data_IF_907334446669
#
_entry.id   IF_907334446669
#
_cell.length_a   1.000
_cell.length_b   1.000
_cell.length_c   1.000
_cell.angle_alpha   90.00
_cell.angle_beta   90.00
_cell.angle_gamma   90.00
#
_symmetry.space_group_name_H-M   'P 1'
#
loop_
_entity.id
_entity.type
_entity.pdbx_description
1 polymer ?
#
# COMPACT_ATOMS: atom_id res chain seq x y z
N UNK A 1 -20.33 7.80 -22.94
CA UNK A 1 -18.85 8.46 -22.20
C UNK A 1 -17.80 8.38 -23.45
N UNK A 2 -17.33 9.44 -23.01
CA UNK A 2 -16.11 10.20 -23.85
C UNK A 2 -15.08 8.90 -23.30
N UNK A 3 -13.67 8.40 -23.93
CA UNK A 3 -12.74 7.29 -23.96
C UNK A 3 -12.07 7.57 -22.77
N UNK A 4 -11.35 9.09 -22.26
CA UNK A 4 -10.97 10.08 -21.63
C UNK A 4 -11.50 9.55 -20.37
N UNK A 5 -12.75 9.37 -19.72
CA UNK A 5 -13.77 9.50 -18.60
C UNK A 5 -13.77 7.67 -18.27
N UNK A 6 -13.84 6.99 -19.39
CA UNK A 6 -13.60 5.32 -19.08
C UNK A 6 -12.37 4.81 -18.64
N UNK A 7 -11.22 6.04 -19.14
CA UNK A 7 -9.68 5.59 -18.31
C UNK A 7 -9.19 6.11 -17.36
N UNK A 8 -10.60 6.70 -16.57
CA UNK A 8 -10.76 6.81 -15.20
C UNK A 8 -11.69 6.08 -13.92
N UNK A 9 -12.30 5.28 -15.12
CA UNK A 9 -13.32 3.82 -13.97
C UNK A 9 -12.28 3.26 -13.37
N UNK A 10 -12.49 2.47 -12.26
CA UNK A 10 -11.94 0.73 -11.83
C UNK A 10 -11.86 -0.01 -12.95
N UNK A 11 -11.30 -0.70 -13.08
CA UNK A 11 -11.04 -2.24 -13.33
C UNK A 11 -12.29 -3.30 -13.03
N UNK A 12 -13.08 -2.83 -12.06
CA UNK A 12 -14.37 -3.48 -11.47
C UNK A 12 -15.01 -2.59 -12.29
N UNK A 13 -15.58 -1.56 -12.18
CA UNK A 13 -16.35 -1.08 -12.95
C UNK A 13 -16.50 -1.03 -14.00
N UNK A 14 -14.95 -0.99 -15.06
CA UNK A 14 -15.25 -1.78 -16.66
C UNK A 14 -15.29 -3.15 -16.60
N UNK A 15 -15.30 -3.95 -16.02
CA UNK A 15 -15.73 -5.47 -16.24
C UNK A 15 -16.87 -5.63 -15.53
N UNK A 16 -17.92 -4.80 -15.22
CA UNK A 16 -19.21 -4.97 -14.87
C UNK A 16 -19.37 -4.41 -16.16
N UNK A 17 -19.54 -3.22 -16.78
CA UNK A 17 -20.17 -2.97 -18.07
C UNK A 17 -19.60 -3.73 -19.21
N UNK A 18 -18.59 -4.18 -19.37
CA UNK A 18 -18.54 -5.65 -20.21
C UNK A 18 -19.35 -6.77 -19.91
N UNK A 19 -19.49 -7.01 -18.97
CA UNK A 19 -20.95 -8.12 -18.26
C UNK A 19 -21.84 -7.65 -18.88
N UNK A 20 -22.31 -6.27 -18.66
CA UNK A 20 -23.63 -6.15 -19.00
C UNK A 20 -24.27 -5.44 -20.42
N UNK A 21 -23.37 -5.74 -21.05
CA UNK A 21 -23.08 -5.28 -22.93
C UNK A 21 -23.48 -6.44 -23.41
N UNK A 22 -24.17 -6.39 -24.81
CA UNK A 22 -24.52 -7.36 -25.53
C UNK A 22 -23.46 -6.71 -26.59
N UNK A 23 -23.16 -5.67 -27.27
CA UNK A 23 -22.59 -5.40 -28.15
C UNK A 23 -21.06 -5.87 -28.10
N UNK A 24 -20.50 -6.27 -29.25
CA UNK A 24 -19.33 -6.58 -29.42
C UNK A 24 -18.45 -5.80 -29.34
N UNK A 25 -18.66 -4.48 -30.59
CA UNK A 25 -18.30 -3.16 -30.45
C UNK A 25 -17.77 -2.10 -28.41
N UNK A 26 -18.93 -2.91 -28.02
CA UNK A 26 -18.89 -1.73 -26.41
C UNK A 26 -17.96 -2.66 -25.61
N UNK A 27 -18.00 -3.85 -25.55
CA UNK A 27 -16.91 -4.94 -24.87
C UNK A 27 -16.19 -4.64 -25.10
N UNK A 28 -15.20 -4.61 -26.68
CA UNK A 28 -13.30 -4.26 -26.81
C UNK A 28 -13.40 -2.89 -26.39
N UNK A 29 -14.53 -1.95 -26.63
CA UNK A 29 -13.87 -0.10 -26.25
C UNK A 29 -13.30 -0.15 -24.53
N UNK A 30 -14.11 -0.99 -23.61
CA UNK A 30 -13.88 -1.12 -22.10
C UNK A 30 -12.91 -2.27 -22.39
N UNK A 31 -12.48 -3.30 -22.98
CA UNK A 31 -11.43 -3.94 -22.93
C UNK A 31 -9.78 -3.29 -23.44
N UNK A 32 -10.44 -1.95 -24.54
CA UNK A 32 -9.44 -1.53 -24.89
C UNK A 32 -9.16 -0.20 -23.79
N UNK A 33 -10.46 0.36 -23.44
CA UNK A 33 -9.67 1.23 -22.05
C UNK A 33 -9.09 0.70 -20.94
N UNK A 34 -9.31 -0.35 -20.49
CA UNK A 34 -8.62 -1.41 -19.32
C UNK A 34 -7.23 -1.69 -19.69
N UNK A 35 -6.86 -1.62 -21.07
CA UNK A 35 -5.08 -1.75 -21.44
C UNK A 35 -4.46 -0.54 -21.85
N UNK A 36 -5.12 0.20 -22.32
CA UNK A 36 -4.67 1.84 -22.50
C UNK A 36 -4.03 2.22 -21.68
N UNK A 37 -5.38 2.67 -20.66
CA UNK A 37 -5.30 2.64 -18.49
C UNK A 37 -4.00 1.73 -18.21
N UNK A 38 -3.81 0.62 -18.20
CA UNK A 38 -2.77 0.06 -17.50
C UNK A 38 -1.28 -0.23 -18.43
N UNK A 39 -0.87 0.53 -19.62
CA UNK A 39 0.24 0.64 -20.11
C UNK A 39 0.60 2.01 -19.86
N UNK A 40 -0.50 2.89 -19.48
CA UNK A 40 -0.35 4.56 -19.29
C UNK A 40 0.27 4.78 -18.05
N UNK A 41 -0.58 3.52 -16.85
CA UNK A 41 0.11 3.67 -15.81
C UNK A 41 1.34 3.55 -15.73
N UNK A 42 1.58 2.38 -16.26
CA UNK A 42 3.03 1.27 -16.08
C UNK A 42 4.27 2.37 -16.87
N UNK A 43 3.71 2.33 -18.04
CA UNK A 43 4.57 3.65 -18.17
C UNK A 43 5.23 4.97 -17.81
N UNK A 44 3.71 5.30 -17.05
CA UNK A 44 4.33 6.44 -16.27
C UNK A 44 5.36 6.39 -15.13
N UNK A 45 4.68 5.02 -14.54
CA UNK A 45 5.21 4.60 -13.34
C UNK A 45 6.98 4.35 -13.47
N UNK A 46 7.58 3.99 -14.62
CA UNK A 46 8.57 3.58 -14.58
C UNK A 46 9.59 5.19 -15.04
N UNK A 47 9.21 5.78 -16.18
CA UNK A 47 9.46 7.29 -16.57
C UNK A 47 9.32 8.30 -14.79
N UNK A 48 8.27 7.77 -13.96
CA UNK A 48 8.41 8.75 -13.14
C UNK A 48 9.62 8.43 -12.16
N UNK A 49 9.52 7.06 -11.60
CA UNK A 49 10.36 6.17 -10.44
C UNK A 49 11.99 6.26 -10.96
N UNK A 50 12.10 5.89 -12.54
CA UNK A 50 13.37 5.84 -12.98
C UNK A 50 13.86 7.17 -12.86
N UNK A 51 13.23 8.17 -13.12
CA UNK A 51 13.77 9.86 -13.51
C UNK A 51 14.27 10.35 -11.82
N UNK A 52 13.61 9.68 -10.96
CA UNK A 52 13.88 10.31 -9.32
C UNK A 52 15.11 9.82 -8.90
N UNK A 53 14.74 8.03 -8.96
CA UNK A 53 16.29 7.01 -8.66
C UNK A 53 17.32 7.67 -9.28
N UNK A 54 16.82 8.27 -10.79
CA UNK A 54 18.26 8.93 -11.24
C UNK A 54 18.97 10.05 -10.69
N UNK A 55 17.87 10.81 -10.15
CA UNK A 55 18.39 12.25 -9.63
C UNK A 55 19.15 11.97 -8.03
N UNK A 56 18.05 11.04 -7.22
CA UNK A 56 18.05 10.88 -5.89
C UNK A 56 18.71 9.84 -4.81
N UNK A 57 19.29 8.79 -6.22
CA UNK A 57 19.92 7.47 -5.68
C UNK A 57 18.90 6.40 -5.58
N UNK A 58 19.51 4.73 -5.82
CA UNK A 58 18.93 4.03 -5.79
C UNK A 58 18.06 3.83 -4.90
N UNK A 59 19.08 3.92 -3.64
CA UNK A 59 18.64 3.18 -1.97
C UNK A 59 17.10 4.48 -1.78
N UNK A 60 16.86 5.58 -2.53
CA UNK A 60 15.14 6.35 -2.54
C UNK A 60 14.77 6.00 -3.71
N UNK A 61 14.98 5.18 -4.28
CA UNK A 61 13.57 4.44 -5.35
C UNK A 61 12.59 3.58 -4.12
N UNK A 62 12.68 3.55 -3.16
CA UNK A 62 10.94 3.13 -2.08
C UNK A 62 10.66 4.00 -1.96
N UNK A 63 10.83 5.60 -1.75
CA UNK A 63 10.23 6.83 -1.62
C UNK A 63 9.49 7.26 -2.85
N UNK A 64 10.35 7.01 -4.18
CA UNK A 64 10.13 7.42 -5.37
C UNK A 64 8.71 6.89 -5.84
N UNK A 65 8.80 5.31 -5.23
CA UNK A 65 7.49 4.62 -5.70
C UNK A 65 6.11 5.22 -4.76
N UNK A 66 6.77 4.92 -3.43
CA UNK A 66 5.82 5.77 -2.43
C UNK A 66 4.65 6.92 -2.71
N UNK A 67 5.90 7.90 -3.32
CA UNK A 67 5.11 8.82 -4.46
C UNK A 67 4.57 9.27 -5.31
N UNK A 68 5.24 8.47 -5.76
CA UNK A 68 4.17 7.67 -7.32
C UNK A 68 2.47 7.84 -7.06
N UNK A 69 2.51 6.41 -6.19
CA UNK A 69 1.06 5.81 -5.25
C UNK A 69 0.62 6.85 -5.00
N UNK A 70 1.25 7.54 -3.57
CA UNK A 70 0.63 9.15 -3.15
C UNK A 70 0.25 9.92 -4.29
N UNK A 71 0.39 9.94 -5.59
CA UNK A 71 -0.08 10.95 -6.22
C UNK A 71 -0.80 10.68 -6.95
N UNK A 72 -0.73 9.12 -7.53
CA UNK A 72 -1.89 8.51 -7.94
C UNK A 72 -3.35 8.71 -6.77
N UNK A 73 -3.29 8.38 -6.05
CA UNK A 73 -4.21 8.48 -5.10
C UNK A 73 -4.84 10.15 -4.72
N UNK A 74 -3.66 10.71 -4.31
CA UNK A 74 -4.27 12.20 -3.97
C UNK A 74 -5.18 12.64 -5.03
N UNK A 75 -4.74 12.35 -6.38
CA UNK A 75 -5.77 12.89 -7.76
C UNK A 75 -7.16 12.50 -7.71
N UNK A 76 -7.74 11.63 -6.68
CA UNK A 76 -8.59 11.13 -6.47
C UNK A 76 -9.63 11.15 -4.94
N UNK A 77 -8.93 11.03 -3.99
CA UNK A 77 -8.71 10.75 -2.60
C UNK A 77 -8.27 12.24 -1.72
N UNK A 78 -8.95 12.88 -1.44
CA UNK A 78 -8.48 14.28 -0.44
C UNK A 78 -8.34 13.66 0.74
N UNK A 79 -8.30 14.06 1.57
CA UNK A 79 -8.14 13.73 3.16
C UNK A 79 -9.28 14.22 5.01
N UNK A 80 -10.11 14.63 3.58
CA UNK A 80 -11.61 15.09 4.67
C UNK A 80 -11.63 16.58 5.17
N UNK A 81 -10.74 17.13 5.06
CA UNK A 81 -10.51 18.59 5.98
C UNK A 81 -9.56 19.70 4.83
N UNK A 82 -10.07 20.54 5.25
CA UNK A 82 -9.81 21.81 5.00
C UNK A 82 -8.40 21.81 4.17
N UNK A 83 -8.14 22.19 3.10
CA UNK A 83 -6.48 22.59 2.30
C UNK A 83 -5.90 22.80 2.92
N UNK A 84 -5.86 23.47 4.04
CA UNK A 84 -4.45 24.38 4.47
C UNK A 84 -4.12 23.80 5.70
N UNK A 85 -4.92 22.86 6.06
CA UNK A 85 -4.54 21.21 7.26
C UNK A 85 -4.06 20.56 6.31
N UNK A 86 -4.48 19.89 5.14
CA UNK A 86 -4.30 19.18 4.30
C UNK A 86 -2.77 18.94 3.56
N UNK A 87 -2.16 20.63 3.29
CA UNK A 87 -1.31 20.34 3.00
C UNK A 87 -0.21 20.34 4.19
N UNK A 88 -0.26 20.67 5.61
CA UNK A 88 0.43 20.64 6.55
C UNK A 88 0.39 19.48 7.25
N UNK A 89 -0.65 18.30 6.73
CA UNK A 89 -0.67 17.31 7.18
C UNK A 89 0.21 16.23 5.98
N UNK A 90 0.26 16.40 4.84
CA UNK A 90 0.40 16.07 3.63
C UNK A 90 2.47 16.37 4.26
N UNK A 91 2.87 17.27 4.59
CA UNK A 91 4.43 17.83 4.98
C UNK A 91 4.50 16.40 6.31
N UNK A 92 3.62 16.73 7.40
CA UNK A 92 4.08 15.90 7.68
C UNK A 92 3.88 14.15 8.04
N UNK A 93 3.09 14.06 6.94
CA UNK A 93 2.95 12.58 7.31
C UNK A 93 4.67 12.13 5.80
N UNK A 94 5.20 13.14 4.86
CA UNK A 94 6.24 12.57 4.68
C UNK A 94 7.27 12.94 5.37
N UNK A 95 7.34 13.82 6.56
CA UNK A 95 8.31 13.22 7.35
C UNK A 95 8.48 12.31 8.44
N UNK A 96 7.23 12.10 8.57
CA UNK A 96 7.25 10.69 9.39
C UNK A 96 7.86 9.41 7.97
N UNK A 97 6.95 8.92 6.80
CA UNK A 97 7.88 8.62 6.27
C UNK A 97 9.47 8.33 5.61
N UNK A 98 9.91 9.46 6.06
CA UNK A 98 11.31 9.31 5.94
C UNK A 98 11.80 9.63 7.06
N UNK A 99 11.92 9.71 8.60
CA UNK A 99 12.35 10.15 9.74
C UNK A 99 12.14 9.26 10.51
N UNK A 100 10.89 8.41 10.70
CA UNK A 100 10.72 7.31 11.46
C UNK A 100 10.93 5.24 10.88
N UNK A 101 10.97 5.51 9.60
CA UNK A 101 12.03 4.03 8.92
C UNK A 101 13.34 4.00 9.51
N UNK A 102 14.28 5.40 9.60
CA UNK A 102 15.59 5.60 9.57
C UNK A 102 15.83 5.30 11.05
N UNK A 103 14.69 6.09 12.00
CA UNK A 103 15.44 5.93 13.30
C UNK A 103 14.36 4.48 13.95
N UNK A 104 13.76 3.84 13.35
CA UNK A 104 13.62 2.53 13.58
C UNK A 104 14.93 1.46 13.50
N UNK A 105 15.48 1.92 12.47
CA UNK A 105 17.06 1.01 12.05
C UNK A 105 17.95 0.90 13.38
N UNK A 106 18.33 2.03 13.95
CA UNK A 106 18.71 2.27 15.16
C UNK A 106 18.77 2.33 16.33
N UNK A 107 17.34 2.24 16.65
CA UNK A 107 17.02 2.58 17.91
C UNK A 107 17.16 0.52 18.57
N UNK A 108 17.08 0.47 19.74
CA UNK A 108 16.96 -0.61 20.63
C UNK A 108 15.51 -0.83 20.13
N UNK A 109 15.50 -2.11 20.59
CA UNK A 109 14.15 -3.00 19.96
C UNK A 109 12.93 -2.50 20.94
N UNK A 110 13.20 -2.33 22.58
CA UNK A 110 11.98 -1.61 23.50
C UNK A 110 11.46 -0.63 22.76
N UNK A 111 12.03 0.26 21.77
CA UNK A 111 11.27 1.22 21.52
C UNK A 111 10.95 0.98 20.40
N UNK A 112 11.33 0.06 19.36
CA UNK A 112 10.47 -0.16 17.79
C UNK A 112 8.72 -0.04 18.37
N UNK A 113 8.08 -0.96 18.69
CA UNK A 113 6.84 -1.05 18.88
C UNK A 113 6.38 0.55 19.11
N UNK A 114 6.76 1.41 20.06
CA UNK A 114 6.01 2.40 20.91
C UNK A 114 6.23 3.47 19.41
N UNK A 115 7.48 3.59 18.67
CA UNK A 115 7.60 4.47 17.83
C UNK A 115 6.84 4.15 16.58
N UNK A 116 6.75 2.59 15.89
CA UNK A 116 6.10 2.24 15.07
C UNK A 116 4.86 2.59 15.20
N UNK A 117 4.07 2.07 16.74
CA UNK A 117 2.28 2.89 16.87
C UNK A 117 2.47 3.72 16.96
N UNK A 118 3.14 4.47 17.30
CA UNK A 118 2.74 6.45 17.22
C UNK A 118 2.65 6.86 16.09
N UNK A 119 3.85 6.28 15.22
CA UNK A 119 4.04 7.13 13.65
C UNK A 119 2.66 6.46 12.83
N UNK A 120 2.83 5.12 12.71
CA UNK A 120 1.54 5.03 11.91
C UNK A 120 -0.37 5.08 12.18
N UNK A 121 0.17 5.38 13.55
CA UNK A 121 -1.51 5.75 13.83
C UNK A 121 -1.88 7.12 13.66
N UNK A 122 -0.87 8.19 13.39
CA UNK A 122 -0.84 9.44 13.04
C UNK A 122 -1.07 9.89 11.68
N UNK A 123 -0.07 8.52 10.88
CA UNK A 123 0.08 8.33 9.43
C UNK A 123 -1.47 8.03 9.12
N UNK A 124 -2.45 7.12 9.78
CA UNK A 124 -3.56 7.00 9.65
C UNK A 124 -4.78 7.96 10.15
N UNK A 125 -4.44 8.39 11.20
CA UNK A 125 -5.35 9.67 11.54
C UNK A 125 -5.15 10.54 10.39
N UNK A 126 -4.16 10.92 10.01
CA UNK A 126 -4.10 11.98 9.53
C UNK A 126 -4.57 11.63 7.39
N UNK A 127 -4.77 10.37 7.38
CA UNK A 127 -4.81 10.04 5.82
C UNK A 127 -6.26 9.42 5.37
N UNK A 128 -6.87 8.95 6.53
CA UNK A 128 -7.79 7.64 6.27
C UNK A 128 -8.92 8.04 7.40
N UNK A 129 -9.78 8.65 7.14
CA UNK A 129 -11.37 9.31 7.14
C UNK A 129 -12.29 8.12 6.51
N UNK A 130 -12.02 8.01 5.06
CA UNK A 130 -13.08 7.30 4.76
C UNK A 130 -11.83 5.68 4.17
N UNK A 131 -11.60 4.77 4.79
CA UNK A 131 -10.85 3.30 4.41
C UNK A 131 -11.11 2.59 3.39
N UNK A 132 -12.41 2.72 2.95
CA UNK A 132 -12.78 2.24 1.86
C UNK A 132 -12.55 3.33 0.49
N UNK A 133 -12.05 4.26 0.77
CA UNK A 133 -11.35 5.19 -0.30
C UNK A 133 -9.66 4.64 -0.60
N UNK A 134 -9.28 3.50 0.06
CA UNK A 134 -7.82 3.14 -0.45
C UNK A 134 -6.75 3.99 0.31
N UNK A 135 -6.83 5.48 0.83
CA UNK A 135 -5.60 6.00 1.76
C UNK A 135 -4.82 5.18 2.57
N UNK A 136 -5.84 4.37 3.17
CA UNK A 136 -5.69 3.78 4.47
C UNK A 136 -4.51 2.62 3.85
N UNK A 137 -4.82 1.76 2.73
CA UNK A 137 -3.57 0.92 2.44
C UNK A 137 -2.71 1.23 1.64
N UNK A 138 -2.71 2.70 0.76
CA UNK A 138 -1.74 3.17 0.55
C UNK A 138 -0.77 3.39 0.93
N UNK A 139 -0.65 4.55 2.37
CA UNK A 139 0.38 5.16 3.45
C UNK A 139 0.40 3.83 4.01
N UNK A 140 -0.21 2.82 4.50
CA UNK A 140 0.09 1.74 4.70
C UNK A 140 0.98 0.94 4.26
N UNK A 141 1.06 1.08 2.96
CA UNK A 141 2.25 0.07 1.60
C UNK A 141 3.50 1.11 2.10
N UNK A 142 3.20 2.54 1.55
CA UNK A 142 4.52 3.33 1.73
C UNK A 142 5.12 3.15 3.45
N UNK A 143 4.72 3.58 4.31
CA UNK A 143 5.40 3.12 5.29
C UNK A 143 5.96 2.09 5.66
N UNK A 144 5.18 0.72 5.31
CA UNK A 144 5.91 -0.46 5.59
C UNK A 144 7.30 -0.58 4.59
N UNK A 145 7.25 -0.12 3.36
CA UNK A 145 8.20 -0.15 2.16
C UNK A 145 9.22 0.56 2.67
N UNK A 146 9.00 1.31 3.19
CA UNK A 146 10.49 2.74 3.85
C UNK A 146 10.84 2.09 4.78
N UNK A 147 10.17 1.16 5.64
CA UNK A 147 10.41 0.49 7.13
C UNK A 147 11.32 -0.16 7.34
N UNK A 148 11.36 -1.23 5.84
CA UNK A 148 11.96 -2.39 5.11
C UNK A 148 13.12 -1.89 4.48
N UNK A 149 13.92 -0.85 3.66
CA UNK A 149 14.38 0.37 2.95
C UNK A 149 14.92 1.32 4.15
N UNK A 150 15.69 1.24 5.05
CA UNK A 150 15.61 2.52 6.10
C UNK A 150 17.04 3.02 5.15
N UNK A 151 17.67 4.27 5.47
CA UNK A 151 18.54 4.85 4.51
C UNK A 151 19.14 6.04 6.08
N UNK A 152 20.84 5.95 5.89
CA UNK A 152 21.25 7.09 7.05
C UNK A 152 22.01 7.77 5.79
N UNK A 153 22.96 8.60 6.57
CA UNK A 153 23.88 9.77 6.14
C UNK A 153 23.69 10.45 5.02
N UNK A 154 24.00 10.67 3.66
CA UNK A 154 23.72 10.79 2.77
C UNK A 154 22.79 11.19 1.58
N UNK A 155 22.14 9.41 1.92
CA UNK A 155 21.13 8.75 1.29
C UNK A 155 19.99 9.41 2.11
N UNK A 156 20.32 9.74 3.38
CA UNK A 156 18.65 10.16 4.03
C UNK A 156 18.74 11.99 3.91
N UNK A 157 20.13 12.35 3.31
CA UNK A 157 19.54 13.66 2.98
C UNK A 157 19.17 14.01 2.13
N UNK A 158 19.13 12.70 0.84
CA UNK A 158 19.04 13.05 -0.58
C UNK A 158 17.21 12.36 -0.52
N UNK A 159 16.82 11.52 0.90
CA UNK A 159 15.43 11.34 1.01
C UNK A 159 14.47 12.82 1.35
N UNK A 160 15.50 13.35 2.03
CA UNK A 160 14.75 14.91 2.81
C UNK A 160 14.42 15.44 1.37
N UNK A 161 15.16 15.89 0.27
CA UNK A 161 15.58 16.49 -0.85
C UNK A 161 13.86 16.21 -1.14
N UNK A 162 14.02 14.48 -1.76
CA UNK A 162 12.95 13.62 -2.88
C UNK A 162 11.35 14.26 -1.98
N UNK A 163 11.12 14.52 -0.91
CA UNK A 163 10.11 13.87 -0.12
C UNK A 163 9.80 15.42 -0.17
N UNK A 164 10.91 16.58 0.17
CA UNK A 164 10.57 18.38 -0.37
C UNK A 164 9.58 18.14 -1.96
N UNK A 165 10.43 17.48 -3.21
CA UNK A 165 9.96 17.22 -4.21
C UNK A 165 8.57 16.91 -4.35
N UNK A 166 8.75 15.92 -3.52
CA UNK A 166 6.91 14.26 -3.65
C UNK A 166 6.27 15.91 -2.85
N UNK A 167 6.52 16.57 -1.82
CA UNK A 167 5.45 17.57 -1.76
C UNK A 167 4.90 18.62 -2.27
N UNK A 168 5.72 19.14 -2.93
CA UNK A 168 5.56 20.29 -4.52
C UNK A 168 4.48 19.55 -5.15
N UNK A 169 4.78 18.67 -5.55
CA UNK A 169 3.99 17.64 -6.66
C UNK A 169 2.80 17.30 -5.94
N UNK A 170 2.60 16.67 -5.00
CA UNK A 170 1.26 15.99 -4.10
C UNK A 170 0.66 17.16 -3.85
N UNK A 171 1.38 17.84 -2.82
CA UNK A 171 0.12 19.56 -2.82
C UNK A 171 -0.20 20.47 -3.68
N UNK A 172 0.92 20.58 -5.21
CA UNK A 172 -0.36 21.27 -6.45
C UNK A 172 -1.10 20.46 -6.41
N UNK A 173 -1.01 19.02 -6.99
CA UNK A 173 -2.51 18.36 -6.75
C UNK A 173 -3.47 18.26 -5.80
N UNK A 174 -3.46 17.91 -4.64
CA UNK A 174 -4.11 18.26 -3.55
C UNK A 174 -5.14 19.63 -3.73
N UNK A 175 -4.30 20.62 -3.69
CA UNK A 175 -4.56 21.94 -3.82
C UNK A 175 -6.13 22.11 -5.10
N UNK A 176 -5.10 21.59 -6.25
CA UNK A 176 -5.84 21.74 -7.48
C UNK A 176 -7.13 21.44 -7.53
N UNK A 177 -7.40 20.15 -6.72
CA UNK A 177 -8.24 18.84 -7.08
C UNK A 177 -9.11 19.23 -5.96
N UNK A 178 -8.97 19.84 -4.72
CA UNK A 178 -9.54 19.60 -3.42
C UNK A 178 -9.84 21.02 -2.89
N UNK A 179 -8.90 22.10 -2.86
CA UNK A 179 -9.17 23.44 -2.01
C UNK A 179 -10.46 23.68 -1.84
N UNK A 180 -11.41 23.51 -2.90
CA UNK A 180 -13.22 24.09 -2.18
C UNK A 180 -13.78 22.98 -1.59
N UNK A 181 -12.99 22.04 -1.15
CA UNK A 181 -13.63 20.94 -0.26
C UNK A 181 -13.57 20.63 1.15
N UNK A 182 -14.56 20.56 1.84
CA UNK A 182 -14.26 20.49 3.49
C UNK A 182 -13.89 21.56 4.27
N UNK A 183 -14.33 22.76 3.42
CA UNK A 183 -13.75 24.11 4.19
C UNK A 183 -13.83 24.36 5.69
N UNK A 184 -14.98 23.83 5.78
CA UNK A 184 -15.53 24.22 7.17
C UNK A 184 -14.67 22.75 8.57
N UNK A 185 -13.94 21.96 7.73
CA UNK A 185 -13.63 20.56 8.98
C UNK A 185 -11.69 21.16 8.86
N UNK A 186 -11.62 21.04 10.49
CA UNK A 186 -10.26 21.28 11.01
C UNK A 186 -9.55 19.90 11.08
N UNK A 187 -8.37 19.73 10.96
CA UNK A 187 -7.69 18.61 11.28
C UNK A 187 -7.94 18.48 12.80
N UNK A 188 -7.35 19.72 13.64
CA UNK A 188 -7.96 19.28 15.26
C UNK A 188 -9.71 18.73 15.58
N UNK A 189 -10.36 19.01 14.51
CA UNK A 189 -11.64 18.41 14.92
C UNK A 189 -11.79 16.77 14.57
N UNK A 190 -10.82 15.99 13.90
CA UNK A 190 -11.15 15.50 13.45
C UNK A 190 -10.22 14.00 14.25
N UNK A 191 -8.97 15.24 14.62
CA UNK A 191 -8.24 14.31 16.11
C UNK A 191 -9.27 14.34 17.61
N UNK A 192 -10.18 15.59 17.58
CA UNK A 192 -10.85 15.32 18.84
C UNK A 192 -12.16 14.60 19.18
N UNK A 193 -12.00 13.74 17.71
CA UNK A 193 -13.36 13.47 17.77
C UNK A 193 -13.03 11.86 17.72
N UNK A 194 -11.82 11.38 17.95
CA UNK A 194 -11.51 10.41 18.17
C UNK A 194 -12.76 9.25 19.26
N UNK A 195 -12.91 8.46 18.76
CA UNK A 195 -13.72 7.48 19.63
C UNK A 195 -13.49 5.79 18.85
N UNK A 196 -13.22 5.40 20.18
CA UNK A 196 -12.85 3.75 19.81
C UNK A 196 -14.49 3.01 19.18
N UNK A 197 -15.32 3.60 19.88
CA UNK A 197 -16.87 3.44 19.14
C UNK A 197 -17.11 3.17 17.94
N UNK A 198 -16.61 4.02 16.91
CA UNK A 198 -16.87 4.36 15.98
C UNK A 198 -15.56 2.99 15.14
N UNK A 199 -16.33 2.70 13.72
CA UNK A 199 -15.65 1.63 13.55
C UNK A 199 -14.48 1.67 12.56
N UNK A 200 -14.20 3.39 12.08
CA UNK A 200 -13.01 3.36 11.59
C UNK A 200 -11.94 3.87 12.34
N UNK A 201 -11.93 4.60 13.40
CA UNK A 201 -10.72 4.83 14.77
C UNK A 201 -10.47 3.34 15.18
N UNK A 202 -10.81 2.60 15.27
CA UNK A 202 -11.25 1.06 15.63
C UNK A 202 -10.58 0.22 14.81
N UNK A 203 -11.00 0.48 13.69
CA UNK A 203 -9.92 -0.26 12.69
C UNK A 203 -8.59 0.40 12.39
N UNK A 204 -8.41 2.08 12.75
CA UNK A 204 -7.02 2.51 12.60
C UNK A 204 -5.98 1.81 13.81
N UNK A 205 -6.72 1.68 14.84
CA UNK A 205 -5.84 1.16 16.12
C UNK A 205 -5.82 -0.44 15.79
N UNK A 206 -6.50 -0.97 15.28
CA UNK A 206 -6.09 -2.65 14.90
C UNK A 206 -5.04 -2.45 14.32
N UNK A 207 -5.03 -1.84 12.76
CA UNK A 207 -3.97 -1.51 11.83
C UNK A 207 -2.52 -1.01 12.95
N UNK A 208 -2.54 0.42 13.44
CA UNK A 208 -1.40 0.25 14.02
C UNK A 208 -0.95 -0.28 15.22
N UNK A 209 -1.80 -1.47 15.54
CA UNK A 209 -0.88 -2.13 16.67
C UNK A 209 -0.52 -3.37 15.77
N UNK A 210 -1.46 -3.82 14.98
CA UNK A 210 -0.67 -4.95 14.22
C UNK A 210 0.22 -4.76 13.23
N UNK A 211 0.20 -3.39 12.44
CA UNK A 211 1.61 -3.20 11.98
C UNK A 211 2.72 -2.98 12.98
N UNK A 212 2.46 -2.13 13.90
CA UNK A 212 3.58 -2.09 14.81
C UNK A 212 4.28 -3.52 15.23
N UNK A 213 3.63 -4.42 15.79
CA UNK A 213 3.93 -5.33 16.52
C UNK A 213 5.11 -6.48 15.34
N UNK A 214 4.07 -6.12 14.06
CA UNK A 214 4.61 -7.52 12.92
C UNK A 214 6.00 -7.24 12.62
N UNK A 215 5.86 -5.37 12.49
CA UNK A 215 7.35 -5.14 12.10
C UNK A 215 8.47 -4.98 13.22
N UNK A 216 7.98 -4.74 14.45
CA UNK A 216 8.93 -4.92 15.25
C UNK A 216 9.40 -6.31 15.47
N UNK A 217 8.56 -7.47 15.33
CA UNK A 217 8.60 -8.53 15.31
C UNK A 217 9.64 -8.87 14.50
N UNK A 218 9.34 -8.77 12.93
CA UNK A 218 10.49 -8.91 11.97
C UNK A 218 11.83 -8.24 12.28
N UNK A 219 11.93 -6.69 12.33
CA UNK A 219 13.65 -6.63 12.90
C UNK A 219 14.02 -7.17 14.08
N UNK A 220 13.45 -7.34 15.32
CA UNK A 220 14.01 -8.06 16.19
C UNK A 220 13.97 -9.51 16.41
N UNK A 221 14.08 -10.21 15.49
CA UNK A 221 13.77 -11.75 15.12
C UNK A 221 14.80 -11.90 13.82
N UNK A 222 15.28 -10.42 13.58
CA UNK A 222 16.09 -10.82 12.11
C UNK A 222 15.58 -11.26 10.79
N UNK A 223 14.47 -10.94 10.61
CA UNK A 223 13.38 -11.09 9.41
C UNK A 223 13.80 -10.97 8.24
N UNK A 224 14.59 -11.45 7.55
CA UNK A 224 15.12 -11.24 6.01
C UNK A 224 13.76 -10.40 5.43
N UNK A 225 13.90 -9.14 4.80
CA UNK A 225 12.94 -8.50 3.98
C UNK A 225 11.68 -8.69 4.80
N UNK A 226 11.47 -8.22 6.11
CA UNK A 226 10.23 -8.27 6.84
C UNK A 226 9.65 -7.12 6.66
N UNK A 227 9.99 -6.40 5.43
CA UNK A 227 8.26 -5.49 5.11
C UNK A 227 7.68 -6.53 4.51
N UNK A 228 8.05 -8.00 3.83
CA UNK A 228 7.13 -8.91 3.09
C UNK A 228 5.96 -9.12 4.26
N UNK A 229 6.54 -9.44 5.29
CA UNK A 229 5.78 -9.79 6.42
C UNK A 229 4.73 -8.60 6.67
N UNK A 230 4.97 -7.65 6.75
CA UNK A 230 4.40 -6.83 7.03
C UNK A 230 2.79 -6.36 6.12
N UNK A 231 3.71 -6.38 4.87
CA UNK A 231 2.68 -6.23 4.13
C UNK A 231 1.69 -7.61 3.79
N UNK A 232 1.96 -8.51 3.71
CA UNK A 232 0.93 -9.62 4.40
C UNK A 232 0.32 -9.50 5.74
N UNK A 233 0.29 -9.23 6.71
CA UNK A 233 0.25 -8.97 7.90
C UNK A 233 -1.12 -7.34 7.16
N UNK A 234 -0.74 -6.27 7.27
CA UNK A 234 -1.24 -5.26 6.76
C UNK A 234 -2.40 -5.41 5.80
N UNK A 235 -2.49 -6.27 4.69
CA UNK A 235 -2.90 -5.98 3.79
C UNK A 235 -4.15 -7.26 4.72
N UNK A 236 -4.00 -8.35 6.02
CA UNK A 236 -5.30 -9.09 6.02
C UNK A 236 -6.14 -8.21 6.95
N UNK A 237 -5.35 -7.24 7.46
CA UNK A 237 -5.53 -5.99 9.11
C UNK A 237 -6.59 -5.19 8.33
N UNK A 238 -5.83 -4.97 7.01
CA UNK A 238 -7.17 -3.40 6.36
C UNK A 238 -8.14 -4.14 5.68
N UNK A 239 -8.85 -4.91 5.71
CA UNK A 239 -10.25 -5.17 5.66
C UNK A 239 -11.51 -3.81 6.14
N UNK A 240 -12.17 -3.17 5.52
CA UNK A 240 -13.08 -2.42 5.35
C UNK A 240 -14.75 -2.69 4.62
N UNK A 241 -15.58 -2.88 5.29
CA UNK A 241 -16.13 -2.45 7.04
C UNK A 241 -15.44 -3.20 7.78
N UNK A 242 -15.32 -3.18 9.14
CA UNK A 242 -14.65 -4.56 10.18
C UNK A 242 -15.05 -5.03 10.09
N UNK A 243 -14.40 -6.41 9.56
CA UNK A 243 -14.95 -7.85 9.52
C UNK A 243 -14.33 -8.55 10.77
N UNK A 244 -14.40 -9.41 11.56
CA UNK A 244 -14.29 -10.08 12.61
C UNK A 244 -13.45 -11.56 12.00
N UNK A 245 -14.09 -11.48 10.71
CA UNK A 245 -13.13 -13.36 9.70
C UNK A 245 -12.33 -12.88 8.74
N UNK A 246 -10.80 -13.06 9.24
CA UNK A 246 -10.05 -12.88 8.24
C UNK A 246 -9.67 -13.99 7.14
N UNK A 247 -10.48 -15.18 8.02
CA UNK A 247 -9.96 -16.39 7.44
C UNK A 247 -9.92 -16.56 5.73
N UNK A 248 -10.79 -15.65 4.67
CA UNK A 248 -10.92 -15.65 3.23
C UNK A 248 -9.59 -14.70 2.70
N UNK A 249 -9.39 -14.00 3.51
CA UNK A 249 -8.22 -13.10 2.88
C UNK A 249 -6.76 -14.01 3.16
N UNK A 250 -6.95 -14.16 4.43
CA UNK A 250 -5.82 -15.19 4.77
C UNK A 250 -5.38 -16.28 4.00
N UNK A 251 -6.30 -17.09 3.52
CA UNK A 251 -6.12 -18.42 2.17
C UNK A 251 -5.79 -17.49 1.10
N UNK A 252 -6.86 -16.63 0.71
CA UNK A 252 -6.28 -16.06 -1.11
C UNK A 252 -5.14 -15.48 -0.55
N UNK A 253 -4.60 -14.66 -0.19
CA UNK A 253 -3.15 -14.20 0.33
C UNK A 253 -2.17 -15.19 -0.03
N UNK A 254 -2.39 -16.49 0.92
CA UNK A 254 -1.07 -17.33 0.55
C UNK A 254 -1.00 -17.93 -1.00
N UNK A 255 -2.70 -18.52 -1.06
CA UNK A 255 -2.58 -19.11 -2.70
C UNK A 255 -1.95 -17.71 -3.99
N UNK A 256 -2.48 -16.57 -3.56
CA UNK A 256 -2.16 -15.53 -4.60
C UNK A 256 -0.13 -15.62 -4.34
N UNK A 257 0.40 -15.79 -3.15
CA UNK A 257 1.39 -15.66 -3.18
C UNK A 257 2.44 -16.83 -3.48
N UNK A 258 1.72 -18.12 -3.52
CA UNK A 258 2.59 -19.75 -3.81
C UNK A 258 2.28 -19.47 -5.35
N UNK A 259 1.24 -19.34 -6.10
CA UNK A 259 0.70 -19.23 -7.23
C UNK A 259 1.36 -17.95 -7.76
N UNK A 260 1.75 -16.62 -7.61
CA UNK A 260 2.46 -15.53 -7.99
C UNK A 260 3.90 -15.95 -7.93
N UNK A 261 4.45 -17.00 -6.90
CA UNK A 261 5.73 -17.07 -6.83
C UNK A 261 5.94 -18.35 -7.97
N UNK A 262 5.06 -19.15 -8.21
CA UNK A 262 5.49 -20.26 -9.27
C UNK A 262 5.45 -19.49 -10.77
N UNK A 263 4.96 -18.82 -10.58
CA UNK A 263 4.38 -18.14 -11.96
C UNK A 263 5.59 -17.46 -12.28
N UNK A 264 6.04 -16.82 -11.48
CA UNK A 264 7.24 -16.14 -11.62
C UNK A 264 8.76 -16.92 -12.22
N UNK A 265 8.70 -17.96 -10.97
CA UNK A 265 9.99 -18.89 -11.24
C UNK A 265 9.66 -19.75 -12.09
N UNK A 266 8.67 -20.37 -12.79
CA UNK A 266 8.62 -20.95 -14.33
C UNK A 266 8.88 -19.88 -15.62
N UNK A 267 8.31 -18.51 -15.11
CA UNK A 267 8.62 -17.41 -16.10
C UNK A 267 10.26 -16.91 -16.59
N UNK A 268 10.99 -16.84 -14.85
CA UNK A 268 12.10 -16.78 -15.34
C UNK A 268 12.95 -17.92 -15.88
N UNK A 269 12.89 -18.78 -15.65
CA UNK A 269 13.13 -20.13 -16.02
C UNK A 269 13.21 -20.04 -17.30
N UNK A 270 11.72 -20.04 -18.46
CA UNK A 270 11.78 -20.55 -19.84
C UNK A 270 12.49 -18.65 -20.48
N UNK A 271 12.29 -17.77 -19.99
CA UNK A 271 12.74 -16.66 -20.78
C UNK A 271 13.83 -15.99 -20.74
N UNK A 272 14.50 -15.58 -21.60
CA UNK A 272 16.21 -15.04 -21.51
C UNK A 272 16.57 -13.88 -20.41
N UNK A 273 17.21 -13.94 -20.34
CA UNK A 273 18.01 -12.54 -19.20
C UNK A 273 17.54 -11.34 -19.67
N UNK A 274 17.48 -10.94 -20.75
CA UNK A 274 17.07 -9.63 -21.53
C UNK A 274 15.62 -9.27 -21.20
N UNK A 275 14.78 -10.73 -20.91
CA UNK A 275 13.62 -10.00 -20.51
C UNK A 275 12.77 -10.02 -18.83
N UNK A 276 14.27 -10.33 -18.04
CA UNK A 276 13.52 -10.60 -16.37
C UNK A 276 13.74 -9.39 -15.79
N UNK A 277 13.89 -8.00 -16.36
CA UNK A 277 13.93 -6.73 -16.76
C UNK A 277 12.16 -6.68 -16.69
N UNK A 278 11.81 -7.17 -17.59
CA UNK A 278 10.54 -6.80 -17.84
C UNK A 278 9.31 -7.55 -17.00
N UNK A 279 9.50 -8.35 -16.30
CA UNK A 279 8.14 -9.27 -15.35
C UNK A 279 7.67 -8.18 -14.59
N UNK A 280 8.34 -7.36 -13.93
CA UNK A 280 7.83 -6.56 -13.01
C UNK A 280 7.06 -5.60 -13.62
N UNK A 281 7.13 -4.69 -14.75
CA UNK A 281 6.16 -3.86 -15.79
C UNK A 281 5.02 -5.23 -15.82
N UNK A 282 5.03 -6.13 -16.48
CA UNK A 282 4.83 -6.89 -17.07
C UNK A 282 3.73 -7.44 -15.85
N UNK A 283 4.04 -7.84 -14.75
CA UNK A 283 3.53 -8.05 -13.25
C UNK A 283 2.16 -6.81 -13.11
N UNK A 284 2.74 -5.47 -13.53
CA UNK A 284 2.24 -4.54 -12.84
C UNK A 284 1.30 -4.07 -13.94
N UNK A 285 1.41 -4.55 -15.34
CA UNK A 285 0.32 -4.36 -16.41
C UNK A 285 -0.56 -5.59 -16.09
N UNK A 286 -0.77 -6.42 -15.62
CA UNK A 286 -1.67 -7.86 -15.26
C UNK A 286 -2.57 -7.62 -14.28
N UNK A 287 -1.69 -6.41 -13.46
CA UNK A 287 -2.18 -6.15 -11.98
C UNK A 287 -3.70 -4.85 -12.67
N UNK A 288 -3.38 -4.36 -13.56
CA UNK A 288 -4.26 -2.96 -14.07
C UNK A 288 -5.32 -3.79 -14.20
N UNK A 289 -5.43 -5.06 -14.55
CA UNK A 289 -6.35 -5.89 -15.37
C UNK A 289 -7.17 -6.74 -14.09
N UNK A 290 -6.31 -6.59 -12.57
CA UNK A 290 -6.85 -7.64 -11.55
C UNK A 290 -8.34 -7.27 -11.05
N UNK A 291 -8.99 -7.55 -10.98
CA UNK A 291 -10.53 -7.01 -9.52
C UNK A 291 -10.38 -8.05 -8.31
N UNK A 292 -10.08 -9.12 -8.99
CA UNK A 292 -10.02 -9.95 -7.33
C UNK A 292 -9.08 -10.12 -6.41
N UNK A 293 -8.72 -10.04 -5.27
CA UNK A 293 -7.94 -9.80 -4.10
C UNK A 293 -6.84 -10.84 -4.15
N UNK A 294 -7.07 -12.15 -4.62
CA UNK A 294 -6.31 -13.29 -4.85
C UNK A 294 -5.26 -13.19 -5.93
N UNK A 295 -5.84 -12.69 -7.06
CA UNK A 295 -4.73 -12.00 -8.64
C UNK A 295 -3.99 -11.27 -8.30
N UNK A 296 -4.80 -9.93 -7.62
CA UNK A 296 -3.88 -8.88 -7.19
C UNK A 296 -2.63 -9.48 -6.61
N UNK A 297 -3.01 -10.57 -5.64
CA UNK A 297 -1.50 -10.82 -4.78
C UNK A 297 -0.84 -11.42 -5.56
N UNK A 298 -1.63 -12.39 -6.11
CA UNK A 298 -0.67 -13.19 -7.48
C UNK A 298 0.40 -12.03 -8.15
N UNK A 299 -0.19 -10.99 -8.84
CA UNK A 299 0.82 -10.21 -9.92
C UNK A 299 1.76 -9.65 -9.15
N UNK A 300 1.13 -9.18 -7.74
CA UNK A 300 2.25 -8.15 -6.99
C UNK A 300 3.63 -8.80 -6.79
N UNK A 301 3.19 -10.31 -6.66
CA UNK A 301 4.60 -11.28 -6.72
C UNK A 301 5.49 -10.54 -7.17
N UNK A 302 5.46 -10.19 -8.75
CA UNK A 302 6.21 -10.26 -9.99
C UNK A 302 7.23 -9.40 -9.62
N UNK A 303 6.94 -8.09 -9.43
CA UNK A 303 7.60 -6.79 -9.01
C UNK A 303 8.77 -7.03 -8.07
N UNK A 304 7.94 -7.18 -6.52
CA UNK A 304 8.78 -8.18 -5.90
C UNK A 304 9.79 -9.12 -5.98
N UNK A 305 9.81 -10.12 -6.54
CA UNK A 305 10.01 -11.17 -6.80
C UNK A 305 11.48 -10.79 -7.77
N UNK A 306 10.96 -9.60 -8.64
CA UNK A 306 12.28 -9.24 -9.52
C UNK A 306 13.20 -8.21 -8.88
N UNK A 307 13.09 -7.89 -8.21
CA UNK A 307 14.25 -7.20 -7.11
C UNK A 307 14.99 -8.11 -6.27
N UNK A 308 14.31 -8.78 -6.22
CA UNK A 308 14.34 -10.26 -4.71
C UNK A 308 15.21 -11.21 -5.75
N UNK A 309 15.30 -11.08 -6.87
CA UNK A 309 16.07 -11.96 -7.38
C UNK A 309 17.04 -12.16 -7.55
N UNK A 310 17.37 -10.79 -8.03
CA UNK A 310 18.04 -9.60 -8.28
C UNK A 310 19.80 -9.77 -6.90
N UNK A 311 18.89 -9.88 -6.00
CA UNK A 311 19.79 -10.02 -4.36
C UNK A 311 20.21 -11.03 -3.85
N UNK A 312 19.10 -12.16 -3.60
CA UNK A 312 18.90 -13.44 -3.31
C UNK A 312 19.04 -14.04 -4.48
N UNK A 313 19.18 -14.28 -5.77
CA UNK A 313 18.85 -15.16 -6.72
C UNK A 313 17.56 -15.98 -6.44
N UNK A 314 16.81 -16.70 -7.55
CA UNK A 314 15.65 -16.70 -8.17
C UNK A 314 15.46 -17.54 -6.90
N UNK A 315 15.54 -18.85 -6.13
CA UNK A 315 14.92 -19.70 -5.18
C UNK A 315 15.39 -19.10 -3.60
N UNK A 316 16.17 -18.31 -3.38
CA UNK A 316 16.81 -17.39 -2.08
C UNK A 316 14.71 -16.36 -2.62
N UNK A 317 14.76 -15.69 -3.45
CA UNK A 317 13.76 -14.79 -3.64
C UNK A 317 12.49 -14.95 -3.50
N UNK A 318 12.18 -16.46 -3.92
CA UNK A 318 10.54 -17.13 -4.34
C UNK A 318 10.79 -18.02 -2.78
N UNK A 319 11.56 -18.64 -2.23
CA UNK A 319 11.77 -18.56 -0.41
C UNK A 319 10.97 -17.86 0.37
N UNK A 320 12.13 -16.87 0.13
CA UNK A 320 11.75 -15.54 1.16
C UNK A 320 9.92 -15.39 0.65
N UNK A 321 9.87 -14.99 -0.32
CA UNK A 321 8.42 -14.70 -0.22
C UNK A 321 7.55 -15.25 -0.25
N UNK A 322 7.04 -16.26 -0.04
CA UNK A 322 6.17 -17.14 0.46
C UNK A 322 6.66 -17.46 2.22
N UNK A 323 7.72 -17.65 2.41
CA UNK A 323 7.94 -17.47 3.83
C UNK A 323 7.44 -16.12 4.70
N UNK A 324 8.23 -15.41 4.43
CA UNK A 324 7.03 -14.01 4.71
C UNK A 324 6.24 -13.40 5.11
N UNK A 325 5.60 -14.15 3.80
CA UNK A 325 4.14 -13.96 3.28
C UNK A 325 3.40 -14.71 4.36
N UNK A 326 3.41 -16.04 4.82
CA UNK A 326 2.99 -17.24 5.70
C UNK A 326 3.73 -16.12 7.11
N UNK A 327 4.28 -16.17 7.48
CA UNK A 327 4.47 -15.46 8.51
C UNK A 327 3.98 -14.27 9.33
N UNK A 328 3.60 -13.91 7.86
CA UNK A 328 2.99 -12.41 8.14
C UNK A 328 1.29 -12.72 8.30
N UNK A 329 0.54 -13.56 7.59
CA UNK A 329 -1.05 -14.00 7.43
C UNK A 329 -0.95 -14.46 8.91
N UNK A 330 -0.05 -15.32 8.82
CA UNK A 330 -0.19 -16.59 10.11
C UNK A 330 -0.34 -15.13 11.38
N UNK A 331 0.65 -14.57 11.68
CA UNK A 331 0.63 -13.27 12.30
C UNK A 331 -0.37 -12.62 12.66
N UNK A 332 -1.06 -12.11 11.45
CA UNK A 332 -2.15 -10.99 11.06
C UNK A 332 -3.80 -11.88 11.52
N UNK A 333 -3.26 -13.24 11.19
CA UNK A 333 -4.42 -13.64 11.39
C UNK A 333 -5.17 -14.27 13.37
N UNK A 334 -3.58 -14.34 14.35
CA UNK A 334 -3.85 -14.29 15.59
C UNK A 334 -3.92 -12.99 16.26
N UNK A 335 -3.49 -11.79 15.67
CA UNK A 335 -3.84 -10.68 15.75
C UNK A 335 -5.50 -10.38 16.13
N UNK A 336 -5.33 -10.68 14.33
CA UNK A 336 -6.73 -10.07 14.35
C UNK A 336 -8.06 -11.20 15.11
N UNK A 337 -7.78 -12.35 15.34
CA UNK A 337 -8.64 -12.97 16.48
C UNK A 337 -8.45 -13.04 18.06
N UNK A 338 -7.10 -12.33 18.58
CA UNK A 338 -6.99 -11.96 19.59
C UNK A 338 -8.05 -10.08 19.54
N UNK A 339 -7.10 -9.43 18.85
CA UNK A 339 -8.19 -8.11 18.48
C UNK A 339 -9.34 -7.84 18.79
N UNK A 340 -9.92 -9.00 18.12
CA UNK A 340 -11.06 -9.14 17.42
C UNK A 340 -12.13 -9.11 19.40
N UNK A 341 -11.40 -10.48 20.01
CA UNK A 341 -11.94 -11.00 21.04
C UNK A 341 -11.86 -9.74 22.34
N UNK A 342 -10.78 -8.80 22.65
CA UNK A 342 -10.25 -8.14 23.52
C UNK A 342 -11.14 -6.30 23.40
N UNK A 343 -10.15 -6.13 22.05
CA UNK A 343 -11.52 -4.99 22.00
C UNK A 343 -12.57 -4.75 21.08
N UNK A 344 -12.83 -5.35 19.85
CA UNK A 344 -13.70 -5.26 19.01
C UNK A 344 -14.90 -5.31 19.48
N UNK A 345 -15.33 -6.57 20.38
CA UNK A 345 -16.39 -7.33 21.00
C UNK A 345 -16.93 -6.57 21.94
N UNK A 346 -16.46 -5.97 22.75
CA UNK A 346 -16.61 -4.62 23.62
C UNK A 346 -17.00 -3.74 23.85
N UNK A 347 -15.82 -2.75 22.12
CA UNK A 347 -16.03 -1.89 21.79
C UNK A 347 -17.06 -1.66 20.41
N UNK A 348 -17.27 -2.25 19.88
CA UNK A 348 -18.33 -2.20 19.00
C UNK A 348 -19.68 -2.88 19.56
N UNK A 349 -21.36 -1.77 19.04
CA UNK A 349 -21.98 -2.19 19.60
C UNK A 349 -22.56 -4.05 18.84
N UNK A 350 -23.14 -4.50 19.72
CA UNK A 350 -23.39 -5.82 19.32
C UNK A 350 -23.85 -5.95 17.41
N UNK A 351 -23.94 -6.50 16.80
CA UNK A 351 -24.40 -6.61 15.65
C UNK A 351 -25.97 -6.66 16.08
N UNK A 352 -26.92 -5.89 15.71
CA UNK A 352 -28.52 -6.61 15.74
C UNK A 352 -28.31 -7.59 15.07
N UNK A 353 -29.07 -8.65 15.46
CA UNK A 353 -28.77 -9.85 14.60
C UNK A 353 -29.10 -10.11 13.28
N UNK A 354 -28.50 -10.69 12.45
CA UNK A 354 -29.21 -11.68 11.45
C UNK A 354 -30.41 -11.74 11.29
#
# INVERSE_FOLDING_TARGET
>A
MKFYDALQLDPSILKRKIAASDARREKTYYWLAIAVRSVLIVAFAIVFISLLSGVFGADNTPLAVALFCMMLGIRFVNFEYCIGDSLVTLAAVLAILVLVPSAAAVLPPVLLIPLHFAAFLALLCMTTQRPEMGNGGLYSFAYIYLAGNPVMGEALVRRGLLALVGYLICGAILFAKHRDQHRATRFHHVVRRFDLSVPVHLWQLRMALGVSLVLSAGQVFGVERFMWMGFACASLLSEYPYSGNTFTRFWQRIVGAVAGSCGFFVLYLLTPEAFHEWMGPLGGLCLGFCTDYRYKTAMNCFGALMLGAGIYGLQGAVVLRIVDTLLGVTFGLAFAAIFHRLAAVRVLPAAEGE
#
